data_IF_215789468696
#
_entry.id   IF_215789468696
#
_cell.length_a   1.000
_cell.length_b   1.000
_cell.length_c   1.000
_cell.angle_alpha   90.00
_cell.angle_beta   90.00
_cell.angle_gamma   90.00
#
_symmetry.space_group_name_H-M   'P 1'
#
loop_
_entity.id
_entity.type
_entity.pdbx_description
1 polymer ?
#
# COMPACT_ATOMS: atom_id res chain seq x y z
N UNK A 1 -2.24 22.89 0.33
CA UNK A 1 -2.82 21.52 0.00
C UNK A 1 -2.64 21.15 1.44
N UNK A 2 -4.01 20.72 2.04
CA UNK A 2 -4.00 19.84 2.88
C UNK A 2 -3.52 18.16 3.08
N UNK A 3 -2.66 17.82 3.63
CA UNK A 3 -2.62 16.05 3.73
C UNK A 3 -3.36 15.80 4.94
N UNK A 4 -4.77 14.91 4.82
CA UNK A 4 -5.28 14.66 5.38
C UNK A 4 -4.57 13.39 6.31
N UNK A 5 -4.15 13.68 7.41
CA UNK A 5 -3.47 13.12 8.63
C UNK A 5 -4.19 12.57 8.97
N UNK A 6 -4.68 11.12 8.95
CA UNK A 6 -5.61 10.39 9.73
C UNK A 6 -4.47 9.65 10.76
N UNK A 7 -4.62 9.89 12.02
CA UNK A 7 -4.32 9.19 12.97
C UNK A 7 -5.55 8.66 13.83
N UNK A 8 -5.56 7.33 13.12
CA UNK A 8 -6.41 6.57 13.80
C UNK A 8 -5.64 5.91 15.22
N UNK A 9 -5.80 5.53 16.29
CA UNK A 9 -5.27 4.54 17.30
C UNK A 9 -5.58 2.99 16.62
N UNK A 10 -4.36 2.09 16.62
CA UNK A 10 -4.58 0.94 16.15
C UNK A 10 -5.94 0.34 16.42
N UNK A 11 -6.63 -0.16 16.35
CA UNK A 11 -7.87 -1.20 16.50
C UNK A 11 -9.14 -0.85 16.22
N UNK A 12 -9.10 0.91 16.15
CA UNK A 12 -10.60 1.16 15.83
C UNK A 12 -10.95 0.96 14.62
N UNK A 13 -12.09 0.40 14.36
CA UNK A 13 -12.95 -0.05 13.26
C UNK A 13 -13.33 1.07 12.66
N UNK A 14 -13.06 1.28 11.16
CA UNK A 14 -14.05 2.85 10.41
C UNK A 14 -13.35 2.46 8.77
N UNK A 15 -13.91 3.31 7.99
CA UNK A 15 -13.55 3.23 6.91
C UNK A 15 -12.69 4.86 6.42
N UNK A 16 -11.67 4.84 5.58
CA UNK A 16 -10.77 6.01 5.08
C UNK A 16 -11.26 5.84 3.95
N UNK A 17 -11.70 7.22 2.95
CA UNK A 17 -11.85 7.61 1.33
C UNK A 17 -10.80 8.57 1.13
N UNK A 18 -10.37 8.85 -0.10
CA UNK A 18 -9.56 9.81 -0.32
C UNK A 18 -9.99 9.86 -2.22
N UNK A 19 -10.14 11.34 -2.59
CA UNK A 19 -9.32 11.28 -3.65
C UNK A 19 -8.32 10.74 -4.93
N UNK A 20 -8.59 9.51 -5.95
CA UNK A 20 -7.46 9.27 -6.09
C UNK A 20 -6.55 10.21 -6.92
N UNK A 21 -6.86 11.07 -7.18
CA UNK A 21 -5.75 11.81 -8.42
C UNK A 21 -5.87 13.29 -7.90
N UNK A 22 -5.58 12.90 -6.62
CA UNK A 22 -5.40 14.63 -5.75
C UNK A 22 -5.05 13.99 -4.42
N UNK A 23 -5.50 12.85 -3.69
CA UNK A 23 -4.93 12.67 -2.68
C UNK A 23 -4.63 11.27 -2.27
N UNK A 24 -3.96 10.93 -1.14
CA UNK A 24 -3.03 9.59 -0.93
C UNK A 24 -3.33 9.24 0.66
N UNK A 25 -3.56 7.96 1.21
CA UNK A 25 -3.76 7.76 2.92
C UNK A 25 -2.68 7.26 2.91
N UNK A 26 -2.48 7.54 4.34
CA UNK A 26 -0.89 7.39 4.85
C UNK A 26 -0.79 7.04 6.39
N UNK A 27 -0.41 5.75 6.78
CA UNK A 27 -0.40 4.78 7.86
C UNK A 27 1.05 5.04 8.27
N UNK A 28 1.59 5.61 9.47
CA UNK A 28 2.63 5.65 10.00
C UNK A 28 2.65 4.82 11.22
N UNK A 29 3.67 4.07 11.53
CA UNK A 29 3.93 3.70 13.24
C UNK A 29 4.70 4.78 13.52
N UNK A 30 4.40 5.05 14.89
CA UNK A 30 5.44 5.76 15.81
C UNK A 30 6.63 5.74 15.62
N UNK A 31 7.84 6.43 15.53
CA UNK A 31 9.36 6.16 15.69
C UNK A 31 10.00 4.63 16.15
N UNK A 32 10.67 4.26 15.79
CA UNK A 32 11.47 2.94 16.37
C UNK A 32 12.03 3.32 17.80
N UNK A 33 12.01 2.32 18.70
CA UNK A 33 12.34 2.53 20.23
C UNK A 33 14.01 1.66 20.05
N UNK A 34 14.19 0.81 19.18
CA UNK A 34 15.45 0.17 18.60
C UNK A 34 15.27 0.15 17.27
N UNK A 35 16.84 -0.49 17.02
CA UNK A 35 17.17 -1.00 15.71
C UNK A 35 16.05 -2.01 15.52
N UNK A 36 15.56 -2.28 14.15
CA UNK A 36 15.01 -2.92 13.71
C UNK A 36 15.63 -3.32 12.43
N UNK A 37 15.13 -4.67 11.97
CA UNK A 37 15.43 -5.38 10.41
C UNK A 37 13.99 -5.93 9.55
N UNK A 38 13.97 -5.24 8.57
CA UNK A 38 12.71 -5.78 7.76
C UNK A 38 13.48 -6.21 6.69
N UNK A 39 13.39 -7.72 6.63
CA UNK A 39 13.64 -8.33 4.80
C UNK A 39 13.17 -9.03 4.58
N UNK A 40 13.20 -9.10 3.00
CA UNK A 40 12.38 -10.12 2.28
C UNK A 40 10.91 -9.13 1.53
N UNK A 41 9.86 -9.80 1.00
CA UNK A 41 8.58 -9.41 0.56
C UNK A 41 7.64 -8.73 1.54
N UNK A 42 7.05 -7.87 0.80
CA UNK A 42 6.22 -7.29 2.08
C UNK A 42 4.97 -7.11 1.33
N UNK A 43 4.30 -7.65 1.97
CA UNK A 43 2.52 -7.56 1.39
C UNK A 43 1.66 -6.66 2.70
N UNK A 44 0.69 -6.06 1.50
CA UNK A 44 -0.33 -4.78 1.91
C UNK A 44 -2.05 -5.67 1.85
N UNK A 45 -2.16 -6.23 2.65
CA UNK A 45 -3.85 -6.89 2.75
C UNK A 45 -4.72 -5.74 3.21
N UNK A 46 -5.29 -4.94 2.01
CA UNK A 46 -6.42 -4.38 1.86
C UNK A 46 -7.89 -4.56 1.75
N UNK A 47 -9.05 -4.35 2.51
CA UNK A 47 -10.35 -4.06 2.18
C UNK A 47 -10.56 -2.78 1.64
N UNK A 48 -11.35 -2.54 0.24
CA UNK A 48 -11.52 -1.72 -0.43
C UNK A 48 -12.41 -1.74 -0.92
N UNK A 49 -13.30 -0.57 -1.40
CA UNK A 49 -14.40 -0.11 -2.36
C UNK A 49 -13.89 0.52 -2.76
N UNK A 50 -15.23 0.97 -3.84
CA UNK A 50 -14.91 1.76 -5.08
C UNK A 50 -16.18 2.19 -5.79
N UNK A 51 -16.10 3.33 -6.29
CA UNK A 51 -17.48 4.29 -6.64
C UNK A 51 -17.30 3.09 -8.51
N UNK A 52 -16.16 2.45 -9.08
CA UNK A 52 -16.59 2.33 -10.22
C UNK A 52 -16.46 0.88 -10.45
N UNK A 53 -16.16 0.03 -10.97
CA UNK A 53 -16.07 -1.56 -11.23
C UNK A 53 -14.92 -1.92 -11.05
N UNK A 54 -13.59 -1.18 -11.27
CA UNK A 54 -12.14 -1.49 -10.93
C UNK A 54 -11.58 -0.26 -10.24
N UNK A 55 -10.44 -0.59 -9.51
CA UNK A 55 -9.26 0.36 -9.22
C UNK A 55 -7.72 -0.16 -9.57
N UNK A 56 -6.92 0.79 -9.51
CA UNK A 56 -5.46 0.62 -9.88
C UNK A 56 -5.15 1.41 -7.94
N UNK A 57 -4.24 0.34 -7.76
CA UNK A 57 -3.45 0.17 -5.74
C UNK A 57 -2.60 0.75 -6.12
N UNK A 58 -1.67 2.17 -5.77
CA UNK A 58 -0.69 2.18 -5.96
C UNK A 58 -0.06 2.24 -4.23
N UNK A 59 0.78 1.34 -3.93
CA UNK A 59 1.47 1.31 -2.36
C UNK A 59 2.81 1.71 -2.55
N UNK A 60 2.85 2.24 -1.54
CA UNK A 60 4.91 2.68 -1.16
C UNK A 60 4.68 2.41 0.34
N UNK A 61 5.98 1.65 0.68
CA UNK A 61 6.65 1.33 1.94
C UNK A 61 7.70 2.49 2.56
N UNK A 62 7.52 3.26 3.03
CA UNK A 62 8.64 4.13 2.69
C UNK A 62 9.05 4.17 4.26
N UNK A 63 10.45 4.78 4.48
CA UNK A 63 11.47 5.52 5.98
C UNK A 63 10.95 6.90 5.78
N UNK A 64 11.49 7.28 6.82
CA UNK A 64 11.55 8.51 7.57
C UNK A 64 12.34 8.98 8.63
N UNK A 65 13.53 9.85 8.40
CA UNK A 65 14.64 10.34 9.60
C UNK A 65 13.98 10.64 10.39
N UNK A 66 14.69 10.69 11.46
CA UNK A 66 13.90 11.25 12.45
C UNK A 66 13.47 13.03 12.77
N UNK A 67 14.18 13.56 11.80
CA UNK A 67 14.42 14.89 10.95
C UNK A 67 12.94 15.29 10.09
N UNK A 68 12.18 14.04 9.85
CA UNK A 68 11.28 14.00 8.73
C UNK A 68 11.12 13.96 7.63
N UNK A 69 12.47 13.65 6.93
CA UNK A 69 12.96 13.54 5.62
C UNK A 69 12.98 12.02 5.32
N UNK A 70 12.47 11.98 4.13
CA UNK A 70 12.65 10.82 3.61
C UNK A 70 13.53 10.17 2.90
N UNK A 71 13.97 8.87 3.70
CA UNK A 71 14.81 8.60 2.96
C UNK A 71 14.87 7.34 2.10
N UNK A 72 15.68 7.65 0.66
CA UNK A 72 15.23 7.16 -0.76
C UNK A 72 16.51 6.37 -1.25
N UNK A 73 16.10 5.32 -2.30
CA UNK A 73 17.14 4.63 -2.77
C UNK A 73 17.21 4.86 -4.38
N UNK A 74 18.28 4.64 -4.64
CA UNK A 74 18.17 4.31 -6.26
C UNK A 74 17.10 3.36 -6.86
N UNK A 75 16.68 3.58 -7.79
CA UNK A 75 15.43 2.61 -8.23
C UNK A 75 15.72 2.68 -9.76
N UNK A 76 15.53 1.54 -10.60
CA UNK A 76 15.56 1.55 -12.08
C UNK A 76 15.58 2.21 -12.65
N UNK A 77 14.21 3.17 -12.62
CA UNK A 77 14.05 4.19 -13.33
C UNK A 77 13.60 5.64 -12.80
N UNK A 78 14.23 5.70 -11.64
CA UNK A 78 14.29 6.96 -11.14
C UNK A 78 15.60 6.85 -9.61
N UNK A 79 16.43 7.91 -9.60
CA UNK A 79 17.20 7.87 -8.46
C UNK A 79 16.64 8.26 -7.01
N UNK A 80 15.30 8.85 -6.85
CA UNK A 80 14.80 8.43 -5.44
C UNK A 80 13.52 7.63 -5.38
N UNK A 81 13.25 6.59 -5.03
CA UNK A 81 12.67 5.81 -4.94
C UNK A 81 12.15 5.19 -3.37
N UNK A 82 11.09 5.27 -2.96
CA UNK A 82 10.94 4.27 -1.37
C UNK A 82 11.68 2.90 -1.53
N UNK A 83 11.53 2.52 -0.28
CA UNK A 83 12.01 1.50 0.18
C UNK A 83 11.25 -0.21 -1.00
N UNK A 84 9.98 0.20 -0.79
CA UNK A 84 8.88 -0.66 -1.63
C UNK A 84 7.81 -0.31 -2.51
N UNK A 85 7.81 -0.34 -3.36
CA UNK A 85 6.29 0.23 -4.53
C UNK A 85 5.72 -1.29 -4.36
N UNK A 86 4.25 -1.23 -4.76
CA UNK A 86 3.44 -2.52 -5.06
C UNK A 86 2.30 -1.86 -6.10
N UNK A 87 1.82 -2.36 -6.59
CA UNK A 87 0.80 -2.11 -7.60
C UNK A 87 -0.39 -3.34 -8.08
N UNK A 88 -1.74 -3.02 -7.97
CA UNK A 88 -2.82 -4.34 -8.39
C UNK A 88 -3.63 -3.50 -8.85
N UNK A 89 -4.25 -3.69 -9.63
CA UNK A 89 -5.52 -3.75 -10.48
C UNK A 89 -6.54 -4.72 -9.71
N UNK A 90 -7.36 -3.80 -8.96
CA UNK A 90 -8.87 -4.49 -8.33
C UNK A 90 -9.40 -5.92 -8.58
N UNK A 91 -9.58 -5.63 -9.93
CA UNK A 91 -10.23 -6.75 -11.08
C UNK A 91 -9.19 -7.90 -11.01
N UNK A 92 -8.03 -8.02 -11.29
CA UNK A 92 -7.03 -8.53 -11.11
C UNK A 92 -6.67 -9.35 -9.63
N UNK A 93 -7.19 -9.22 -8.64
CA UNK A 93 -7.20 -9.65 -6.85
C UNK A 93 -6.73 -11.16 -6.49
N UNK A 94 -7.45 -11.97 -7.50
CA UNK A 94 -7.15 -13.78 -7.60
C UNK A 94 -6.16 -14.25 -7.09
N UNK A 95 -5.81 -14.91 -5.94
CA UNK A 95 -4.38 -15.38 -5.86
C UNK A 95 -4.66 -16.69 -6.64
N UNK A 96 -3.08 -17.00 -6.67
CA UNK A 96 -2.65 -18.47 -6.72
C UNK A 96 -2.51 -19.03 -5.69
N UNK A 97 -3.14 -19.81 -5.16
CA UNK A 97 -2.96 -20.40 -3.55
C UNK A 97 -1.61 -20.87 -3.56
N UNK A 98 -1.49 -21.61 -4.16
CA UNK A 98 -0.45 -22.58 -3.49
C UNK A 98 1.35 -21.90 -4.04
N UNK A 99 0.85 -21.11 -5.01
CA UNK A 99 2.39 -20.57 -4.84
C UNK A 99 2.33 -19.37 -4.36
N UNK A 100 0.94 -18.63 -3.05
CA UNK A 100 1.12 -17.40 -2.59
C UNK A 100 1.57 -17.62 -1.24
N UNK A 101 2.58 -16.85 -0.42
CA UNK A 101 2.69 -16.66 0.52
C UNK A 101 2.19 -15.72 1.66
N UNK A 102 2.13 -15.86 3.13
CA UNK A 102 1.08 -14.67 3.62
C UNK A 102 2.37 -13.19 3.38
N UNK A 103 3.07 -13.00 3.48
CA UNK A 103 4.08 -11.97 2.76
C UNK A 103 4.47 -12.04 1.18
N UNK A 104 4.07 -12.78 0.05
CA UNK A 104 4.70 -13.05 -1.10
C UNK A 104 3.56 -13.47 -1.91
N UNK A 105 2.21 -12.56 -2.20
CA UNK A 105 1.22 -12.59 -2.65
C UNK A 105 1.65 -12.98 -4.54
N UNK A 106 0.67 -14.31 -5.02
CA UNK A 106 0.42 -14.14 -6.09
C UNK A 106 -0.89 -14.28 -6.92
N UNK A 107 -0.68 -13.25 -7.95
CA UNK A 107 -1.43 -13.02 -8.70
C UNK A 107 -1.66 -13.90 -9.64
N UNK A 108 -3.06 -14.73 -9.88
CA UNK A 108 -3.29 -15.57 -10.92
C UNK A 108 -3.42 -14.77 -11.90
N UNK A 109 -3.98 -13.67 -12.29
CA UNK A 109 -4.22 -12.72 -13.95
C UNK A 109 -4.95 -13.25 -14.72
N UNK A 110 -5.52 -14.98 -14.50
CA UNK A 110 -6.14 -15.75 -15.65
C UNK A 110 -7.50 -15.55 -15.33
N UNK A 111 -8.41 -13.96 -14.82
CA UNK A 111 -9.33 -13.59 -15.12
C UNK A 111 -9.95 -12.25 -14.56
N UNK A 112 -10.99 -11.51 -15.13
CA UNK A 112 -10.46 -10.39 -14.93
C UNK A 112 -12.20 -10.56 -14.06
N UNK A 113 -12.26 -9.80 -12.77
CA UNK A 113 -12.94 -10.06 -11.63
C UNK A 113 -13.62 -8.74 -11.26
N UNK A 114 -14.92 -8.06 -11.86
CA UNK A 114 -15.15 -6.75 -11.66
C UNK A 114 -15.66 -6.70 -10.42
N UNK A 115 -15.65 -5.42 -9.73
CA UNK A 115 -15.79 -4.63 -8.42
C UNK A 115 -16.88 -4.24 -8.48
N UNK A 116 -18.04 -4.59 -7.64
CA UNK A 116 -19.06 -3.83 -7.56
C UNK A 116 -19.22 -3.01 -6.90
N UNK A 117 -19.66 -1.76 -7.40
CA UNK A 117 -19.49 -0.06 -7.50
C UNK A 117 -20.32 -0.31 -5.66
N UNK A 118 -19.53 0.61 -4.75
CA UNK A 118 -20.27 0.76 -3.31
C UNK A 118 -19.02 0.09 -2.51
#
# INVERSE_FOLDING_TARGET
MGHLRVAHSPGASGTLSYQPEHEDLRFKLPPAGDDREFTGPAAAKLRISSATTDADLFSSLRLYDPQGAEVTFIGSNDPKVPIALGWLRASHRRLDIDSSEPYRPVHSHDAIEPLVPG
#
